data_IF_355049923255
#
_entry.id   IF_355049923255
#
_cell.length_a   1.000
_cell.length_b   1.000
_cell.length_c   1.000
_cell.angle_alpha   90.00
_cell.angle_beta   90.00
_cell.angle_gamma   90.00
#
_symmetry.space_group_name_H-M   'P 1'
#
loop_
_entity.id
_entity.type
_entity.pdbx_description
1 polymer ?
#
# COMPACT_ATOMS: atom_id res chain seq x y z
N UNK A 1 -5.43 -17.00 8.58
CA UNK A 1 -5.17 -16.40 10.11
C UNK A 1 -4.98 -17.66 10.64
N UNK A 2 -4.43 -16.85 12.24
CA UNK A 2 -4.39 -17.99 12.91
C UNK A 2 -5.89 -17.44 14.15
N UNK A 3 -7.24 -19.02 13.64
CA UNK A 3 -7.98 -18.67 14.25
C UNK A 3 -8.36 -18.91 15.81
N UNK A 4 -6.79 -19.62 16.53
CA UNK A 4 -6.92 -19.48 18.04
C UNK A 4 -6.82 -17.84 18.74
N UNK A 5 -6.08 -17.43 17.86
CA UNK A 5 -5.93 -15.71 18.15
C UNK A 5 -6.93 -14.87 17.89
N UNK A 6 -8.26 -14.79 17.27
CA UNK A 6 -9.03 -14.30 17.03
C UNK A 6 -10.00 -13.83 18.32
N UNK A 7 -9.71 -13.86 19.51
CA UNK A 7 -10.13 -12.88 20.72
C UNK A 7 -9.04 -11.96 20.75
N UNK A 8 -7.90 -12.29 20.82
CA UNK A 8 -6.76 -11.13 20.99
C UNK A 8 -6.86 -9.82 19.48
N UNK A 9 -7.13 -10.30 18.34
CA UNK A 9 -7.36 -9.63 17.19
C UNK A 9 -8.75 -8.51 17.57
N UNK A 10 -9.61 -9.30 18.29
CA UNK A 10 -10.74 -8.36 18.25
C UNK A 10 -10.96 -7.37 19.92
N UNK A 11 -10.17 -7.85 20.95
CA UNK A 11 -9.91 -7.09 21.75
C UNK A 11 -9.19 -5.83 21.99
N UNK A 12 -8.52 -5.48 20.30
CA UNK A 12 -7.60 -4.95 19.87
C UNK A 12 -8.01 -3.33 18.87
N UNK A 13 -9.32 -4.35 18.07
CA UNK A 13 -9.77 -4.28 16.60
C UNK A 13 -11.50 -3.69 17.07
N UNK A 14 -11.54 -2.80 16.55
CA UNK A 14 -10.83 -1.38 16.08
C UNK A 14 -10.74 -0.53 17.47
N UNK A 15 -9.38 -0.20 17.23
CA UNK A 15 -8.54 0.81 18.15
C UNK A 15 -8.99 2.30 18.34
N UNK A 16 -10.29 2.40 17.38
CA UNK A 16 -11.30 3.87 17.64
C UNK A 16 -10.40 4.66 16.25
N UNK A 17 -11.85 5.53 15.74
CA UNK A 17 -11.33 6.73 14.75
C UNK A 17 -12.22 7.68 14.70
N UNK A 18 -11.84 8.73 14.30
CA UNK A 18 -13.01 9.79 14.25
C UNK A 18 -14.02 9.40 13.36
N UNK A 19 -15.24 10.28 13.76
CA UNK A 19 -16.50 10.61 12.78
C UNK A 19 -16.04 10.79 11.40
N UNK A 20 -15.18 11.93 11.54
CA UNK A 20 -14.83 12.66 10.43
C UNK A 20 -13.78 12.24 9.35
N UNK A 21 -13.36 10.85 10.25
CA UNK A 21 -12.23 9.87 9.03
C UNK A 21 -13.44 9.59 8.16
N UNK A 22 -14.76 8.50 8.82
CA UNK A 22 -15.41 7.81 8.53
C UNK A 22 -15.93 8.84 7.00
N UNK A 23 -16.74 9.75 7.75
CA UNK A 23 -17.05 10.72 6.53
C UNK A 23 -16.15 10.94 5.48
N UNK A 24 -14.84 11.08 5.50
CA UNK A 24 -13.82 11.45 4.50
C UNK A 24 -13.89 9.99 3.66
N UNK A 25 -13.84 8.32 4.39
CA UNK A 25 -13.85 7.36 3.15
C UNK A 25 -15.17 7.43 3.09
N UNK A 26 -15.91 7.63 3.06
CA UNK A 26 -17.39 7.95 2.47
C UNK A 26 -17.54 8.72 1.51
N UNK A 27 -17.38 9.93 1.67
CA UNK A 27 -16.47 10.49 0.52
C UNK A 27 -15.85 10.40 -0.58
N UNK A 28 -14.70 9.65 -0.31
CA UNK A 28 -13.97 9.07 -1.54
C UNK A 28 -14.78 7.92 -2.21
N UNK A 29 -15.64 7.37 -1.07
CA UNK A 29 -15.87 6.38 -2.10
C UNK A 29 -17.39 6.70 -2.90
N UNK A 30 -17.65 7.96 -2.70
CA UNK A 30 -19.06 8.85 -3.82
C UNK A 30 -18.33 9.36 -4.63
N UNK A 31 -17.86 9.73 -4.64
CA UNK A 31 -16.44 10.53 -5.45
C UNK A 31 -15.91 10.08 -6.53
N UNK A 32 -15.14 8.73 -6.16
CA UNK A 32 -14.05 7.97 -7.13
C UNK A 32 -12.95 8.52 -7.30
N UNK A 33 -12.78 10.06 -5.77
CA UNK A 33 -11.35 10.87 -6.15
C UNK A 33 -10.53 10.49 -4.72
N UNK A 34 -9.38 11.07 -4.85
CA UNK A 34 -8.48 10.81 -3.39
C UNK A 34 -8.47 12.44 -3.08
N UNK A 35 -9.20 13.02 -2.90
CA UNK A 35 -9.02 14.72 -2.20
C UNK A 35 -9.27 14.63 -0.59
N UNK A 36 -8.66 16.38 0.03
CA UNK A 36 -9.20 16.34 0.94
C UNK A 36 -10.30 16.34 1.71
N UNK A 37 -10.14 16.15 2.93
CA UNK A 37 -12.00 16.21 3.28
C UNK A 37 -12.87 17.66 3.06
N UNK A 38 -13.90 16.51 2.54
CA UNK A 38 -15.11 17.73 1.98
C UNK A 38 -15.79 18.43 3.12
N UNK A 39 -15.81 19.75 4.01
CA UNK A 39 -16.26 20.03 4.99
C UNK A 39 -17.41 20.89 4.76
N UNK A 40 -18.02 21.06 3.52
CA UNK A 40 -18.92 21.96 2.87
C UNK A 40 -18.00 23.42 2.71
N UNK A 41 -18.51 23.72 1.31
CA UNK A 41 -17.87 25.00 0.78
C UNK A 41 -17.74 26.36 1.51
N UNK A 42 -18.43 27.23 2.33
CA UNK A 42 -18.06 27.95 3.68
C UNK A 42 -16.28 27.34 4.58
N UNK A 43 -16.44 26.08 4.75
CA UNK A 43 -16.16 25.85 5.72
C UNK A 43 -14.36 25.52 4.77
N UNK A 44 -14.20 24.93 3.51
CA UNK A 44 -13.87 24.54 2.54
C UNK A 44 -12.74 25.84 2.15
N UNK A 45 -13.63 26.96 1.78
CA UNK A 45 -13.23 28.20 1.44
C UNK A 45 -12.03 28.76 2.91
N UNK A 46 -12.61 28.73 3.85
CA UNK A 46 -11.84 29.04 4.87
C UNK A 46 -10.63 28.18 5.12
N UNK A 47 -11.13 26.79 4.80
CA UNK A 47 -9.72 26.14 5.36
C UNK A 47 -8.69 25.59 4.11
N UNK A 48 -9.00 26.02 3.00
CA UNK A 48 -8.35 25.20 1.86
C UNK A 48 -8.31 26.92 0.66
N UNK A 49 -9.11 27.88 0.63
CA UNK A 49 -8.67 29.07 0.39
C UNK A 49 -9.73 28.63 -1.08
N UNK A 50 -10.87 27.51 -1.29
CA UNK A 50 -11.50 27.06 -2.07
C UNK A 50 -12.39 26.24 -2.01
N UNK A 51 -13.51 26.54 -2.68
CA UNK A 51 -14.93 25.67 -2.29
C UNK A 51 -14.71 24.25 -2.70
N UNK A 52 -14.11 23.98 -3.69
CA UNK A 52 -14.00 22.14 -3.79
C UNK A 52 -12.79 21.88 -2.85
N UNK A 53 -12.93 20.72 -2.00
CA UNK A 53 -11.04 20.39 -1.74
C UNK A 53 -10.14 19.88 -2.28
N UNK A 54 -9.28 20.34 -2.64
CA UNK A 54 -7.99 20.24 -3.09
C UNK A 54 -7.90 18.32 -3.23
N UNK A 55 -7.48 18.28 -4.54
CA UNK A 55 -7.45 16.78 -5.16
C UNK A 55 -5.79 16.30 -4.70
N UNK A 56 -5.54 15.28 -4.54
CA UNK A 56 -4.39 14.67 -4.37
C UNK A 56 -3.47 14.07 -5.63
N UNK A 57 -2.00 14.59 -6.01
CA UNK A 57 -1.75 14.42 -7.07
C UNK A 57 -0.61 13.36 -7.08
N UNK A 58 -1.05 12.49 -6.95
CA UNK A 58 0.06 10.91 -6.86
C UNK A 58 1.27 10.84 -7.43
N UNK A 59 1.39 11.87 -8.67
CA UNK A 59 2.41 11.85 -9.44
C UNK A 59 3.10 12.34 -8.78
N UNK A 60 3.20 13.73 -8.18
CA UNK A 60 4.32 13.86 -7.44
C UNK A 60 4.91 13.41 -6.31
N UNK A 61 4.43 11.56 -6.37
CA UNK A 61 5.43 11.12 -5.32
C UNK A 61 6.43 10.65 -6.55
N UNK A 62 7.03 11.34 -7.38
CA UNK A 62 8.20 10.89 -8.47
C UNK A 62 9.62 10.46 -8.11
N UNK A 63 9.94 10.92 -6.88
CA UNK A 63 11.64 10.78 -6.29
C UNK A 63 11.25 9.83 -5.56
N UNK A 64 10.18 8.55 -4.83
CA UNK A 64 10.44 7.60 -3.58
C UNK A 64 10.46 6.41 -4.26
N UNK A 65 11.07 5.43 -4.22
CA UNK A 65 10.88 4.19 -4.27
C UNK A 65 9.82 3.59 -3.92
N UNK A 66 9.45 3.13 -4.45
CA UNK A 66 7.78 2.28 -3.67
C UNK A 66 7.95 0.46 -3.82
N UNK A 67 7.91 0.32 -3.21
CA UNK A 67 7.63 -1.67 -3.22
C UNK A 67 5.94 -2.00 -2.67
N UNK A 68 5.49 -2.42 -4.02
CA UNK A 68 3.80 -2.66 -3.52
C UNK A 68 3.43 -3.81 -3.42
N UNK A 69 3.03 -4.66 -2.61
CA UNK A 69 2.09 -5.80 -2.14
C UNK A 69 0.47 -5.60 -2.33
N UNK A 70 0.52 -6.52 -3.33
CA UNK A 70 -1.24 -6.42 -3.50
C UNK A 70 -2.02 -7.67 -3.32
N UNK A 71 -3.35 -7.56 -3.02
CA UNK A 71 -3.88 -8.86 -2.46
C UNK A 71 -4.68 -8.96 -3.62
N UNK A 72 -5.63 -10.24 -3.69
CA UNK A 72 -6.20 -10.50 -5.12
C UNK A 72 -7.43 -10.74 -4.42
N UNK A 73 -8.13 -11.00 -3.20
CA UNK A 73 -8.84 -10.94 -2.35
C UNK A 73 -9.42 -10.04 -2.08
N UNK A 74 -8.48 -8.80 -1.69
CA UNK A 74 -8.97 -7.64 -1.41
C UNK A 74 -9.76 -6.87 -1.35
N UNK A 75 -10.99 -6.67 -0.72
CA UNK A 75 -11.90 -5.88 -0.86
C UNK A 75 -11.89 -4.58 -0.71
N UNK A 76 -10.87 -3.69 0.06
CA UNK A 76 -10.76 -2.79 0.60
C UNK A 76 -9.82 -1.72 -0.26
N UNK A 77 -8.41 -2.43 -0.74
CA UNK A 77 -7.39 -2.32 -1.66
C UNK A 77 -7.85 -3.31 -2.89
N UNK A 78 -8.77 -2.97 -3.35
CA UNK A 78 -9.46 -4.11 -4.85
C UNK A 78 -8.29 -3.94 -5.97
N UNK A 79 -8.57 -4.97 -6.84
CA UNK A 79 -7.52 -4.88 -8.06
C UNK A 79 -8.30 -3.65 -8.86
N UNK A 80 -9.16 -3.15 -8.45
CA UNK A 80 -9.56 -2.34 -9.76
C UNK A 80 -8.86 -0.80 -9.53
N UNK A 81 -9.03 -0.93 -8.20
CA UNK A 81 -8.21 0.44 -7.63
C UNK A 81 -7.12 0.87 -7.63
N UNK A 82 -6.01 -0.39 -7.53
CA UNK A 82 -4.73 -0.59 -7.46
C UNK A 82 -4.12 -0.34 -8.92
N UNK A 83 -4.92 -1.88 -10.26
CA UNK A 83 -4.31 -1.32 -11.03
C UNK A 83 -4.98 -0.16 -12.41
N UNK A 84 -6.10 0.05 -12.21
CA UNK A 84 -6.69 0.98 -12.85
C UNK A 84 -6.71 2.65 -12.29
N UNK A 85 -6.39 2.67 -11.14
CA UNK A 85 -6.31 4.16 -10.55
C UNK A 85 -5.02 4.31 -9.62
N UNK A 86 -4.36 3.15 -9.12
CA UNK A 86 -2.98 3.58 -8.23
C UNK A 86 -1.94 3.27 -9.37
N UNK A 87 -1.93 2.57 -9.83
CA UNK A 87 -0.16 2.07 -10.58
C UNK A 87 -0.26 3.18 -12.06
N UNK A 88 -1.49 3.66 -12.66
CA UNK A 88 -1.05 4.56 -13.67
C UNK A 88 -0.57 5.70 -13.11
N UNK A 89 -0.60 6.43 -12.07
CA UNK A 89 -0.37 7.32 -11.09
C UNK A 89 0.94 7.44 -11.01
N UNK A 90 1.32 6.20 -9.60
CA UNK A 90 2.64 6.14 -9.13
C UNK A 90 3.72 5.26 -10.29
N UNK A 91 3.00 4.82 -11.46
CA UNK A 91 4.15 3.64 -11.78
C UNK A 91 5.40 3.76 -11.86
N UNK A 92 6.04 5.06 -12.11
CA UNK A 92 7.45 6.00 -12.49
C UNK A 92 7.92 5.32 -11.39
N UNK A 93 7.41 5.73 -9.93
CA UNK A 93 8.17 5.11 -8.39
C UNK A 93 8.43 3.62 -8.51
N UNK A 94 6.89 3.03 -8.53
CA UNK A 94 7.18 1.41 -8.07
C UNK A 94 8.28 0.66 -9.01
N UNK A 95 8.87 -0.09 -7.93
CA UNK A 95 10.60 -0.91 -8.39
C UNK A 95 10.14 -2.62 -7.86
N UNK A 96 9.15 -2.60 -7.37
CA UNK A 96 8.62 -3.87 -6.99
C UNK A 96 6.92 -3.90 -7.00
N UNK A 97 6.46 -4.23 -7.75
CA UNK A 97 4.82 -4.96 -7.48
C UNK A 97 4.79 -6.32 -7.20
N UNK A 98 4.14 -6.84 -6.55
CA UNK A 98 4.23 -8.53 -6.08
C UNK A 98 2.39 -8.29 -5.83
N UNK A 99 2.08 -9.02 -6.22
CA UNK A 99 0.48 -9.30 -6.53
C UNK A 99 0.61 -11.18 -5.78
N UNK A 100 -0.07 -10.67 -4.37
CA UNK A 100 -0.25 -11.79 -3.93
C UNK A 100 -2.05 -12.50 -3.86
N UNK A 101 -2.49 -13.51 -4.75
CA UNK A 101 -3.72 -13.92 -5.13
C UNK A 101 -4.45 -14.09 -4.39
N UNK A 102 -4.07 -15.07 -3.40
CA UNK A 102 -5.01 -15.00 -2.28
C UNK A 102 -5.46 -14.62 -1.01
N UNK A 103 -4.32 -13.54 -1.19
CA UNK A 103 -4.60 -12.44 -0.22
C UNK A 103 -5.76 -11.64 0.14
N UNK A 104 -6.58 -11.42 1.47
CA UNK A 104 -7.19 -10.30 1.46
C UNK A 104 -6.73 -9.16 2.44
N UNK A 105 -7.16 -8.15 2.78
CA UNK A 105 -6.60 -7.46 3.55
C UNK A 105 -6.26 -7.43 4.88
N UNK A 106 -6.50 -8.56 5.85
CA UNK A 106 -5.98 -8.87 6.63
C UNK A 106 -4.91 -9.41 6.82
N UNK A 107 -4.15 -10.45 5.63
CA UNK A 107 -3.60 -11.42 5.39
C UNK A 107 -2.38 -10.54 5.27
N UNK A 108 -1.71 -9.44 5.46
CA UNK A 108 -0.87 -8.61 5.53
C UNK A 108 -0.45 -8.30 6.74
N UNK A 109 -1.22 -8.78 7.95
CA UNK A 109 -0.68 -8.51 9.45
C UNK A 109 -0.79 -9.88 9.84
N UNK A 110 -1.88 -10.48 9.61
CA UNK A 110 -2.46 -11.90 10.77
C UNK A 110 -2.06 -13.03 9.64
N UNK A 111 -2.03 -13.03 8.42
CA UNK A 111 -1.87 -14.27 7.35
C UNK A 111 -0.76 -14.89 8.08
N UNK A 112 -0.89 -16.78 8.31
CA UNK A 112 0.11 -17.03 8.68
C UNK A 112 1.01 -17.08 8.49
N UNK A 113 0.70 -16.75 6.58
CA UNK A 113 2.20 -17.27 5.58
C UNK A 113 2.89 -15.33 5.56
N UNK A 114 2.13 -14.37 6.18
CA UNK A 114 3.02 -13.15 6.14
C UNK A 114 4.55 -13.04 6.60
N UNK A 115 5.16 -13.87 7.23
CA UNK A 115 6.39 -13.67 7.52
C UNK A 115 7.04 -14.07 6.33
N UNK A 116 6.83 -15.25 5.48
CA UNK A 116 7.63 -15.44 4.35
C UNK A 116 6.80 -14.92 3.07
N UNK A 117 5.74 -14.46 3.31
CA UNK A 117 5.20 -13.78 1.28
C UNK A 117 5.60 -12.55 1.62
N UNK A 118 5.92 -12.00 2.89
CA UNK A 118 5.67 -10.49 3.09
C UNK A 118 6.87 -10.06 3.46
N UNK A 119 6.86 -10.10 4.37
CA UNK A 119 8.18 -9.37 5.62
C UNK A 119 9.04 -9.79 5.48
N UNK A 120 9.74 -10.72 4.98
CA UNK A 120 11.14 -11.50 4.96
C UNK A 120 11.38 -10.92 3.81
N UNK A 121 10.35 -10.82 2.22
CA UNK A 121 10.95 -10.06 1.33
C UNK A 121 11.32 -8.81 1.56
N UNK A 122 9.91 -8.12 2.07
CA UNK A 122 10.61 -6.23 2.76
C UNK A 122 11.74 -6.38 3.66
N UNK A 123 12.56 -7.13 4.74
CA UNK A 123 13.48 -7.38 5.11
C UNK A 123 14.59 -7.46 4.56
N UNK A 124 14.97 -8.09 3.23
CA UNK A 124 15.77 -8.61 2.32
C UNK A 124 16.03 -7.02 1.48
N UNK A 125 15.13 -6.63 0.93
CA UNK A 125 14.98 -4.99 -0.14
C UNK A 125 15.47 -4.19 1.09
N UNK A 126 15.00 -4.16 2.26
CA UNK A 126 15.77 -3.34 2.98
C UNK A 126 17.74 -3.12 3.53
N UNK A 127 17.91 -4.42 3.66
CA UNK A 127 18.78 -5.00 3.86
C UNK A 127 20.31 -4.81 2.40
N UNK A 128 19.44 -5.04 1.26
CA UNK A 128 20.08 -4.70 0.05
C UNK A 128 20.21 -3.23 -0.32
N UNK A 129 19.19 -2.61 0.13
CA UNK A 129 19.57 -0.97 -0.56
C UNK A 129 20.33 -0.37 0.50
N UNK A 130 20.99 -1.02 1.36
CA UNK A 130 22.15 -0.61 2.65
C UNK A 130 23.31 -0.63 1.87
N UNK A 131 23.24 -1.45 0.73
CA UNK A 131 24.52 -2.33 0.68
C UNK A 131 24.90 -1.37 -0.38
N UNK A 132 26.11 -0.43 -0.25
CA UNK A 132 26.83 0.04 -1.68
C UNK A 132 27.09 -0.61 -2.67
N UNK A 133 26.41 0.05 -3.67
CA UNK A 133 26.25 -0.74 -5.00
C UNK A 133 27.59 -1.06 -5.82
N UNK A 134 28.34 -1.97 -5.45
CA UNK A 134 30.02 -1.58 -5.52
C UNK A 134 30.30 -3.12 -5.88
N UNK A 135 29.43 -4.20 -6.16
CA UNK A 135 29.91 -5.58 -6.00
C UNK A 135 28.96 -6.06 -6.65
N UNK A 136 29.28 -5.65 -8.04
CA UNK A 136 28.82 -6.89 -9.42
C UNK A 136 29.19 -8.31 -9.15
N UNK A 137 27.99 -9.40 -8.78
CA UNK A 137 28.48 -10.98 -8.17
C UNK A 137 28.69 -11.44 -10.10
N UNK A 138 30.21 -11.39 -10.34
CA UNK A 138 30.57 -12.24 -11.47
C UNK A 138 29.66 -13.47 -10.94
N UNK A 139 29.34 -14.54 -12.00
CA UNK A 139 28.65 -15.50 -11.69
C UNK A 139 30.12 -16.26 -11.99
N UNK A 140 31.09 -17.21 -11.79
CA UNK A 140 31.71 -17.98 -12.20
C UNK A 140 30.69 -19.05 -12.71
N UNK A 141 30.43 -19.23 -13.79
CA UNK A 141 30.65 -20.76 -14.57
C UNK A 141 31.82 -21.29 -14.45
N UNK A 142 31.61 -22.64 -13.55
CA UNK A 142 32.87 -23.65 -13.69
C UNK A 142 31.99 -24.36 -14.75
N UNK A 143 32.68 -24.33 -15.75
CA UNK A 143 32.52 -25.59 -16.75
C UNK A 143 33.90 -26.62 -16.53
N UNK A 144 33.60 -27.81 -16.13
CA UNK A 144 34.58 -28.74 -15.61
C UNK A 144 34.57 -29.74 -17.35
N UNK A 145 36.17 -29.51 -17.72
CA UNK A 145 35.58 -30.17 -18.70
C UNK A 145 36.55 -31.16 -17.93
N UNK A 146 36.08 -32.96 -18.41
CA UNK A 146 36.70 -34.14 -17.74
C UNK A 146 35.76 -35.12 -18.61
#
# INVERSE_FOLDING_TARGET
>A
MNTTRIPVYLSHLPAGTSSLNLLHWIQMVKTGSVAMLDLGEKRNLATYGQKIPPSYEFRNISTIPIYLFAGGNDILANNQDINGFLLPRIGSSVQLNVHLPDYNHLDFIWGINAVTDVYKPIANLIRESRQPSGKSRQLETSTTSG
#
